data_IF_369225325757
#
_entry.id   IF_369225325757
#
_cell.length_a   1.000
_cell.length_b   1.000
_cell.length_c   1.000
_cell.angle_alpha   90.00
_cell.angle_beta   90.00
_cell.angle_gamma   90.00
#
_symmetry.space_group_name_H-M   'P 1'
#
loop_
_entity.id
_entity.type
_entity.pdbx_description
1 polymer ?
#
# COMPACT_ATOMS: atom_id res chain seq x y z
N UNK A 1 41.92 0.58 10.14
CA UNK A 1 41.21 1.81 10.74
C UNK A 1 39.43 1.05 10.46
N UNK A 2 38.90 0.93 11.12
CA UNK A 2 37.60 0.20 11.21
C UNK A 2 36.91 1.62 11.22
N UNK A 3 35.69 1.59 10.24
CA UNK A 3 34.70 2.87 10.49
C UNK A 3 33.62 1.70 11.07
N UNK A 4 33.19 2.14 12.49
CA UNK A 4 32.36 1.27 12.93
C UNK A 4 30.78 2.46 12.49
N UNK A 5 30.01 1.76 11.35
CA UNK A 5 28.80 2.78 11.32
C UNK A 5 27.87 1.96 12.50
N UNK A 6 27.71 3.17 13.12
CA UNK A 6 26.93 3.54 14.54
C UNK A 6 25.45 3.26 13.76
N UNK A 7 25.06 2.11 14.28
CA UNK A 7 23.72 1.98 13.71
C UNK A 7 22.74 2.69 14.63
N UNK A 8 22.24 3.25 14.46
CA UNK A 8 21.01 4.29 14.72
C UNK A 8 19.98 2.77 15.25
N UNK A 9 19.89 3.18 17.09
CA UNK A 9 18.20 2.07 17.08
C UNK A 9 17.14 2.59 16.06
N UNK A 10 16.93 2.09 15.60
CA UNK A 10 15.68 1.59 14.31
C UNK A 10 14.36 2.35 15.35
N UNK A 11 13.90 3.87 15.06
CA UNK A 11 13.12 4.55 15.46
C UNK A 11 11.46 2.76 15.15
N UNK A 12 11.28 3.31 16.30
CA UNK A 12 10.33 1.64 16.21
C UNK A 12 9.03 2.59 15.24
N UNK A 13 8.83 1.76 13.96
CA UNK A 13 7.35 2.33 13.30
C UNK A 13 6.36 2.53 14.07
N UNK A 14 5.29 3.78 13.82
CA UNK A 14 4.46 4.25 14.18
C UNK A 14 2.95 2.85 14.28
N UNK A 15 2.19 3.24 14.89
CA UNK A 15 1.50 1.95 15.18
C UNK A 15 0.28 1.67 14.00
N UNK A 16 0.01 2.68 12.93
CA UNK A 16 -0.45 2.34 11.81
C UNK A 16 -0.07 1.37 10.42
N UNK A 17 1.26 1.82 10.70
CA UNK A 17 2.40 1.60 9.72
C UNK A 17 2.73 -0.19 10.34
N UNK A 18 2.95 -0.33 11.36
CA UNK A 18 3.37 -1.26 11.94
C UNK A 18 2.38 -2.82 12.33
N UNK A 19 1.25 -2.01 11.98
CA UNK A 19 -0.38 -3.08 11.32
C UNK A 19 -0.19 -3.37 10.47
N UNK A 20 0.12 -2.31 9.06
CA UNK A 20 0.00 -2.84 7.37
C UNK A 20 1.47 -3.92 7.75
N UNK A 21 2.75 -3.76 8.19
CA UNK A 21 3.91 -4.30 7.78
C UNK A 21 3.57 -5.66 8.82
N UNK A 22 3.08 -5.95 9.36
CA UNK A 22 2.43 -7.36 10.64
C UNK A 22 1.49 -8.52 9.64
N UNK A 23 0.26 -7.09 8.51
CA UNK A 23 -0.50 -8.27 7.78
C UNK A 23 0.14 -8.43 6.76
N UNK A 24 1.23 -7.85 6.24
CA UNK A 24 2.04 -8.05 5.08
C UNK A 24 3.24 -8.84 5.26
N UNK A 25 3.70 -9.75 6.44
CA UNK A 25 4.72 -10.08 6.83
C UNK A 25 5.15 -11.34 6.36
N UNK A 26 3.94 -11.87 5.92
CA UNK A 26 3.84 -13.37 4.85
C UNK A 26 3.44 -13.53 3.51
N UNK A 27 3.70 -12.01 2.73
CA UNK A 27 3.18 -11.65 1.36
C UNK A 27 4.23 -11.68 0.98
N UNK A 28 4.55 -12.61 0.09
CA UNK A 28 5.58 -13.02 -0.89
C UNK A 28 6.17 -11.87 -2.11
N UNK A 29 5.00 -11.80 -2.16
CA UNK A 29 5.03 -10.96 -3.44
C UNK A 29 5.82 -9.09 -3.01
N UNK A 30 6.32 -8.38 -3.84
CA UNK A 30 6.82 -7.09 -3.20
C UNK A 30 5.80 -6.36 -3.15
N UNK A 31 6.00 -5.66 -2.04
CA UNK A 31 5.16 -4.58 -1.65
C UNK A 31 6.10 -3.15 -0.48
N UNK A 32 5.40 -2.16 -0.72
CA UNK A 32 6.26 -1.13 0.16
C UNK A 32 5.04 0.22 0.54
N UNK A 33 5.39 0.66 1.43
CA UNK A 33 4.67 2.26 2.18
C UNK A 33 4.79 2.71 0.84
N UNK A 34 3.60 3.33 0.84
CA UNK A 34 4.09 4.81 -0.25
C UNK A 34 2.91 6.21 0.74
N UNK A 35 2.90 6.85 -0.42
CA UNK A 35 1.99 8.61 0.53
C UNK A 35 2.68 8.89 1.39
N UNK A 36 1.99 9.82 2.31
CA UNK A 36 2.11 10.56 3.14
C UNK A 36 3.41 9.44 4.29
N UNK A 37 2.84 8.41 4.41
CA UNK A 37 3.65 7.60 5.61
C UNK A 37 5.32 7.31 5.29
N UNK A 38 5.24 7.10 3.90
CA UNK A 38 6.70 6.99 3.34
C UNK A 38 7.51 7.92 3.48
N UNK A 39 6.87 9.17 3.34
CA UNK A 39 7.87 10.45 3.60
C UNK A 39 8.34 10.16 5.02
N UNK A 40 7.24 10.46 5.83
CA UNK A 40 7.92 9.97 7.36
C UNK A 40 8.58 9.20 7.78
N UNK A 41 8.31 7.71 7.25
CA UNK A 41 9.50 6.75 7.38
C UNK A 41 11.09 6.84 6.98
N UNK A 42 10.50 7.72 5.79
CA UNK A 42 12.51 8.33 5.21
C UNK A 42 12.71 9.18 6.72
N UNK A 43 11.85 9.87 6.86
CA UNK A 43 12.24 11.21 7.92
C UNK A 43 12.70 10.47 8.85
N UNK A 44 12.18 9.07 9.57
CA UNK A 44 12.17 8.63 10.60
C UNK A 44 11.49 9.05 11.92
N UNK A 45 10.39 10.23 11.72
CA UNK A 45 9.54 10.84 12.84
C UNK A 45 8.04 11.18 11.32
N UNK A 46 6.86 11.06 12.63
CA UNK A 46 6.10 11.58 11.91
C UNK A 46 5.96 12.86 12.09
N UNK A 47 5.83 13.44 10.47
CA UNK A 47 5.33 15.34 10.57
C UNK A 47 3.69 15.46 11.13
N UNK A 48 2.71 14.79 10.63
CA UNK A 48 1.54 15.05 11.01
C UNK A 48 0.56 13.66 10.94
N UNK A 49 -0.28 14.30 11.09
CA UNK A 49 -1.42 13.12 11.24
C UNK A 49 -2.02 12.32 9.79
N UNK A 50 -2.06 11.41 10.00
CA UNK A 50 -2.37 10.93 8.12
C UNK A 50 -3.30 9.60 8.24
N UNK A 51 -4.61 10.10 7.61
CA UNK A 51 -6.19 9.20 7.87
C UNK A 51 -6.00 7.87 7.01
N UNK A 52 -4.96 8.10 6.21
CA UNK A 52 -4.99 6.45 5.98
C UNK A 52 -3.40 6.01 6.04
N UNK A 53 -3.47 4.71 5.29
CA UNK A 53 -2.03 3.81 5.04
C UNK A 53 -2.07 3.79 4.01
N UNK A 54 -1.26 3.98 2.64
CA UNK A 54 -0.96 3.61 1.21
C UNK A 54 0.02 2.82 0.82
N UNK A 55 0.42 1.57 0.50
CA UNK A 55 1.26 0.48 0.28
C UNK A 55 0.81 0.60 -1.48
N UNK A 56 2.34 0.55 -2.07
CA UNK A 56 1.91 0.17 -3.40
C UNK A 56 2.49 -1.67 -3.84
N UNK A 57 1.39 -1.65 -4.33
CA UNK A 57 1.66 -3.39 -4.96
C UNK A 57 1.86 -3.50 -6.39
N UNK A 58 1.42 -4.97 -7.24
CA UNK A 58 2.02 -4.89 -8.54
C UNK A 58 1.06 -5.45 -9.20
N UNK A 59 1.07 -5.08 -10.06
CA UNK A 59 -0.33 -5.73 -11.37
C UNK A 59 0.17 -7.65 -11.71
N UNK A 60 1.50 -7.51 -12.03
CA UNK A 60 1.25 -9.29 -11.90
C UNK A 60 0.77 -9.95 -10.65
N UNK A 61 0.87 -9.54 -9.25
CA UNK A 61 0.73 -10.12 -8.27
C UNK A 61 -0.63 -9.70 -7.75
N UNK A 62 -1.66 -9.18 -8.65
CA UNK A 62 -3.45 -9.27 -8.09
C UNK A 62 -3.83 -10.15 -7.27
N UNK A 63 -3.53 -11.64 -7.91
CA UNK A 63 -4.37 -12.97 -7.32
C UNK A 63 -3.62 -13.39 -6.18
N UNK A 64 -2.22 -13.05 -6.21
CA UNK A 64 -1.18 -13.17 -4.78
C UNK A 64 -1.81 -12.55 -3.70
N UNK A 65 -2.21 -11.16 -4.13
CA UNK A 65 -2.57 -10.14 -2.78
C UNK A 65 -4.53 -10.33 -2.78
N UNK A 66 -5.20 -10.89 -3.46
CA UNK A 66 -6.47 -11.08 -2.90
C UNK A 66 -6.91 -12.36 -2.58
N UNK A 67 -5.93 -13.37 -2.68
CA UNK A 67 -5.59 -14.66 -1.54
C UNK A 67 -5.04 -14.44 -0.36
N UNK A 68 -3.98 -13.28 -0.45
CA UNK A 68 -3.35 -12.91 1.27
C UNK A 68 -4.27 -12.11 1.73
N UNK A 69 -5.21 -11.44 1.24
CA UNK A 69 -5.79 -10.63 2.25
C UNK A 69 -7.32 -11.47 2.40
N UNK A 70 -7.65 -12.48 2.19
CA UNK A 70 -8.90 -13.47 2.15
C UNK A 70 -9.43 -13.01 3.54
N UNK A 71 -10.66 -12.77 3.80
CA UNK A 71 -11.39 -12.33 5.02
C UNK A 71 -11.41 -10.43 4.86
N UNK A 72 -10.89 -10.12 4.14
CA UNK A 72 -11.23 -8.56 4.40
C UNK A 72 -12.08 -8.22 3.12
N UNK A 73 -12.59 -7.21 3.61
CA UNK A 73 -13.93 -6.36 2.62
C UNK A 73 -12.96 -4.97 1.65
N UNK A 74 -12.02 -5.78 0.32
CA UNK A 74 -11.64 -5.64 -0.54
C UNK A 74 -13.11 -4.64 -1.65
N UNK A 75 -12.50 -3.20 -1.89
CA UNK A 75 -13.15 -2.81 -3.10
C UNK A 75 -12.06 -2.20 -3.85
N UNK A 76 -12.71 -2.48 -5.12
CA UNK A 76 -11.52 -2.31 -6.24
C UNK A 76 -12.11 -0.92 -6.95
N UNK A 77 -11.45 -0.62 -7.65
CA UNK A 77 -11.74 0.73 -8.35
C UNK A 77 -10.52 0.95 -9.51
N UNK A 78 -11.27 0.66 -10.80
CA UNK A 78 -9.80 0.64 -12.19
C UNK A 78 -10.73 1.52 -13.18
N UNK A 79 -9.99 1.37 -14.86
CA UNK A 79 -10.43 1.62 -15.45
C UNK A 79 -12.57 1.49 -15.65
N UNK A 80 -12.26 0.00 -15.80
CA UNK A 80 -13.88 -0.90 -16.11
C UNK A 80 -14.88 -0.26 -15.56
N UNK A 81 -14.37 -0.18 -13.97
CA UNK A 81 -15.21 0.17 -13.00
C UNK A 81 -15.26 1.45 -12.48
N UNK A 82 -15.84 2.65 -13.17
CA UNK A 82 -16.20 3.91 -13.06
C UNK A 82 -16.91 4.35 -11.82
N UNK A 83 -16.58 5.02 -11.35
CA UNK A 83 -17.09 5.55 -9.94
C UNK A 83 -17.20 5.32 -8.51
N UNK A 84 -18.30 5.53 -8.00
CA UNK A 84 -17.98 4.52 -6.32
C UNK A 84 -19.09 3.48 -6.28
N UNK A 85 -18.41 2.42 -6.75
CA UNK A 85 -18.92 1.26 -6.47
C UNK A 85 -18.45 0.86 -4.93
N UNK A 86 -19.36 0.16 -4.33
CA UNK A 86 -19.56 -0.28 -3.00
C UNK A 86 -19.26 -2.00 -2.58
N UNK A 87 -18.95 -2.61 -4.26
CA UNK A 87 -19.04 -3.89 -4.41
C UNK A 87 -17.66 -4.57 -4.04
N UNK A 88 -17.84 -5.85 -3.02
CA UNK A 88 -16.49 -6.24 -3.05
C UNK A 88 -15.68 -6.73 -4.18
N UNK A 89 -14.68 -6.77 -4.22
CA UNK A 89 -13.75 -7.18 -5.10
C UNK A 89 -13.93 -8.30 -4.96
N UNK A 90 -13.76 -9.02 -6.23
CA UNK A 90 -13.93 -10.94 -6.31
C UNK A 90 -12.73 -11.57 -6.84
N UNK A 91 -11.73 -10.99 -6.98
CA UNK A 91 -10.55 -11.47 -7.48
C UNK A 91 -10.50 -11.21 -9.03
N UNK A 92 -11.22 -10.80 -9.71
CA UNK A 92 -11.08 -10.06 -10.98
C UNK A 92 -9.87 -9.27 -11.55
N UNK A 93 -9.45 -9.75 -13.03
CA UNK A 93 -8.23 -8.58 -13.38
C UNK A 93 -8.65 -7.54 -12.88
N UNK A 94 -8.05 -6.69 -12.26
CA UNK A 94 -8.15 -4.96 -12.63
C UNK A 94 -7.10 -4.48 -13.89
N UNK A 95 -7.83 -3.28 -14.67
CA UNK A 95 -7.08 -2.79 -15.29
C UNK A 95 -5.89 -1.45 -14.97
N UNK A 96 -5.19 -1.24 -15.04
CA UNK A 96 -4.26 0.01 -14.74
C UNK A 96 -4.90 1.41 -15.43
N UNK A 97 -4.99 2.51 -14.39
CA UNK A 97 -4.74 2.63 -13.52
C UNK A 97 -5.87 1.85 -12.72
N UNK A 98 -5.27 1.46 -10.77
CA UNK A 98 -5.98 1.03 -10.73
C UNK A 98 -5.88 1.27 -8.80
N UNK A 99 -6.64 0.67 -7.90
CA UNK A 99 -6.19 0.93 -6.06
C UNK A 99 -7.53 -0.09 -5.99
N UNK A 100 -6.89 -0.52 -4.47
CA UNK A 100 -8.08 -1.02 -3.89
C UNK A 100 -7.73 -0.70 -2.40
N UNK A 101 -9.37 -0.22 -2.00
CA UNK A 101 -9.78 -0.06 -0.19
C UNK A 101 -9.83 -1.29 0.21
N UNK A 102 -9.14 -1.39 1.35
CA UNK A 102 -9.17 -2.36 2.00
C UNK A 102 -9.55 -2.24 3.46
N UNK A 103 -10.62 -2.54 4.62
CA UNK A 103 -10.67 -2.96 5.40
C UNK A 103 -10.97 -4.01 6.12
N UNK A 104 -10.77 -4.69 7.84
CA UNK A 104 -11.11 -6.18 8.47
C UNK A 104 -12.41 -6.17 7.91
N UNK A 105 -13.03 -7.14 7.82
CA UNK A 105 -14.37 -7.38 7.57
C UNK A 105 -14.96 -8.14 9.27
N UNK A 106 -15.51 -6.94 9.72
CA UNK A 106 -16.07 -7.21 11.03
C UNK A 106 -17.67 -7.31 10.75
N UNK A 107 -18.23 -7.94 11.32
CA UNK A 107 -19.84 -8.12 11.74
C UNK A 107 -20.23 -6.78 12.21
N UNK A 108 -20.22 -5.45 11.90
CA UNK A 108 -20.28 -4.27 11.83
C UNK A 108 -20.81 -3.61 10.78
N UNK A 109 -22.46 -3.13 11.02
CA UNK A 109 -23.29 -2.18 9.45
C UNK A 109 -22.31 -1.32 9.08
N UNK A 110 -22.91 -1.05 7.63
CA UNK A 110 -22.01 0.54 7.36
C UNK A 110 -23.36 1.64 7.84
N UNK A 111 -22.27 2.67 7.94
CA UNK A 111 -22.85 3.81 8.42
C UNK A 111 -23.95 4.63 7.02
N UNK A 112 -25.04 4.72 7.12
CA UNK A 112 -26.25 5.42 6.23
C UNK A 112 -25.68 6.83 5.12
N UNK A 113 -25.03 7.24 5.49
CA UNK A 113 -24.63 8.33 4.52
C UNK A 113 -22.64 8.53 4.69
N UNK A 114 -21.79 8.04 3.53
CA UNK A 114 -20.57 8.81 2.66
C UNK A 114 -20.64 10.16 2.33
N UNK A 115 -20.25 10.81 3.69
CA UNK A 115 -19.84 12.18 3.50
C UNK A 115 -18.27 12.09 2.87
N UNK A 116 -17.62 13.00 2.43
CA UNK A 116 -15.71 12.72 2.11
C UNK A 116 -15.18 13.70 2.70
N UNK A 117 -14.42 12.92 3.81
CA UNK A 117 -13.61 13.32 4.56
C UNK A 117 -12.73 12.15 5.26
N UNK A 118 -11.88 11.31 4.68
CA UNK A 118 -11.51 9.85 5.44
C UNK A 118 -12.20 9.27 5.60
N UNK A 119 -13.86 9.29 4.83
CA UNK A 119 -14.88 8.81 5.39
C UNK A 119 -15.78 7.07 4.46
N UNK A 120 -15.22 6.26 5.76
CA UNK A 120 -15.65 4.42 5.27
C UNK A 120 -15.18 3.67 5.90
N UNK A 121 -14.39 4.10 6.65
CA UNK A 121 -13.39 2.75 7.79
C UNK A 121 -12.70 2.08 7.31
N UNK A 122 -12.05 2.77 5.75
CA UNK A 122 -10.92 2.23 4.89
C UNK A 122 -9.47 3.12 5.80
N UNK A 123 -8.62 2.12 6.23
CA UNK A 123 -7.12 2.81 6.89
C UNK A 123 -6.35 2.26 5.99
N UNK A 124 -6.32 1.47 5.15
CA UNK A 124 -5.62 0.91 3.82
C UNK A 124 -5.85 0.96 2.37
N UNK A 125 -5.13 2.28 1.40
CA UNK A 125 -5.42 2.03 0.02
C UNK A 125 -4.04 1.28 -0.62
N UNK A 126 -4.36 0.22 -1.50
CA UNK A 126 -3.41 -0.46 -1.87
C UNK A 126 -3.36 -0.15 -3.54
N UNK A 127 -2.65 1.24 -4.04
CA UNK A 127 -2.06 0.99 -5.33
C UNK A 127 -1.55 0.52 -6.28
N UNK A 128 -2.44 -0.11 -7.07
CA UNK A 128 -1.71 -1.07 -8.24
C UNK A 128 -0.64 -0.67 -8.99
N UNK A 129 0.37 -0.67 -9.05
CA UNK A 129 1.47 -0.90 -9.75
C UNK A 129 1.97 -1.22 -11.41
N UNK A 130 2.03 -0.47 -12.47
CA UNK A 130 3.27 -1.60 -13.41
C UNK A 130 4.57 -1.71 -13.30
N UNK A 131 4.90 -3.35 -13.79
CA UNK A 131 6.40 -3.72 -13.53
C UNK A 131 6.62 -4.49 -14.49
N UNK A 132 7.81 -4.33 -15.30
CA UNK A 132 8.08 -5.49 -16.32
C UNK A 132 9.60 -6.19 -15.63
N UNK A 133 10.23 -7.44 -15.32
CA UNK A 133 10.79 -7.70 -14.49
C UNK A 133 11.07 -7.25 -13.34
N UNK A 134 12.54 -5.94 -13.44
CA UNK A 134 13.08 -5.91 -12.34
C UNK A 134 13.06 -4.36 -12.40
N UNK A 135 11.92 -4.12 -13.38
CA UNK A 135 11.76 -2.05 -13.34
C UNK A 135 10.36 -2.39 -12.97
N UNK A 136 10.13 -1.00 -12.21
CA UNK A 136 8.63 0.17 -11.90
C UNK A 136 8.89 0.34 -12.85
N UNK A 137 7.84 0.50 -13.52
CA UNK A 137 6.87 1.83 -14.57
C UNK A 137 6.24 3.05 -13.67
N UNK A 138 6.51 3.94 -13.56
CA UNK A 138 5.63 4.88 -12.75
C UNK A 138 4.82 6.38 -14.08
N UNK A 139 5.25 5.94 -15.50
CA UNK A 139 4.27 6.50 -16.35
C UNK A 139 4.53 5.73 -17.47
N UNK A 140 3.58 6.10 -18.52
CA UNK A 140 4.18 4.86 -20.18
C UNK A 140 4.33 6.19 -20.78
N UNK A 141 3.66 7.38 -20.47
CA UNK A 141 3.60 8.87 -21.37
C UNK A 141 4.26 10.13 -20.90
N UNK A 142 5.20 10.45 -20.31
CA UNK A 142 6.25 9.92 -20.84
C UNK A 142 6.91 8.82 -20.42
N UNK A 143 7.58 8.08 -21.03
CA UNK A 143 7.84 6.63 -19.91
C UNK A 143 9.21 6.99 -19.05
N UNK A 144 8.74 6.34 -17.86
CA UNK A 144 9.55 6.53 -16.77
C UNK A 144 9.51 5.58 -15.88
N UNK A 145 10.66 4.70 -15.86
CA UNK A 145 11.15 3.56 -15.07
C UNK A 145 12.08 3.77 -13.94
N UNK A 146 11.71 3.20 -12.86
CA UNK A 146 13.19 3.29 -11.90
C UNK A 146 13.32 1.11 -11.68
N UNK A 147 14.75 1.06 -11.92
CA UNK A 147 14.48 -0.37 -10.89
C UNK A 147 13.72 -0.73 -9.73
N UNK A 148 13.23 -1.63 -9.79
CA UNK A 148 12.33 -2.45 -8.49
C UNK A 148 13.59 -1.98 -6.98
N UNK A 149 14.34 -2.38 -7.09
CA UNK A 149 15.75 -2.39 -5.82
C UNK A 149 15.88 -0.94 -5.52
N UNK A 150 15.42 -0.23 -6.43
CA UNK A 150 15.70 1.73 -6.28
C UNK A 150 14.86 2.37 -6.04
N UNK A 151 13.79 1.41 -6.04
CA UNK A 151 11.57 2.11 -6.15
C UNK A 151 11.68 1.71 -4.43
N UNK A 152 11.83 0.48 -4.16
CA UNK A 152 11.70 -0.06 -3.15
C UNK A 152 12.92 -0.08 -1.68
N UNK A 153 13.12 0.79 -0.70
CA UNK A 153 13.99 0.52 0.08
C UNK A 153 14.00 0.38 1.59
N UNK A 154 14.47 0.30 2.76
CA UNK A 154 14.33 -0.34 3.67
C UNK A 154 14.52 1.76 4.59
N UNK A 155 13.36 2.11 5.06
CA UNK A 155 13.35 3.17 5.97
C UNK A 155 14.23 3.27 7.04
N UNK A 156 14.12 4.28 7.56
CA UNK A 156 14.95 4.39 9.37
C UNK A 156 13.51 3.25 9.96
N UNK A 157 12.84 3.44 10.17
CA UNK A 157 11.40 2.68 10.53
C UNK A 157 11.05 0.78 10.17
N UNK A 158 12.59 0.79 9.36
CA UNK A 158 12.77 -0.61 9.16
C UNK A 158 11.52 -1.40 8.30
N UNK A 159 10.66 -0.59 7.61
CA UNK A 159 10.29 -0.68 6.35
C UNK A 159 9.97 -0.95 5.16
N UNK A 160 9.85 -1.38 3.84
CA UNK A 160 9.52 -1.21 3.07
C UNK A 160 9.29 -0.14 2.45
N UNK A 161 10.07 1.01 1.60
CA UNK A 161 9.24 2.18 1.08
C UNK A 161 9.84 2.77 -0.05
#
# INVERSE_FOLDING_TARGET
>A
MSSSVSRRPANRAPEPVARVADLMSTYEPTWALCGGWAVDAWLGRQTRDHPDVDIAVFQDDQRALFDHLAGWQLIAHDLQTAGDTTEAWDGRGLELPAHIHGRLAADESLPDRLDSASEQGFGLDLLLNESSGDDWYLSRQPPISLPLGNGVQQSPWGLPT
#
